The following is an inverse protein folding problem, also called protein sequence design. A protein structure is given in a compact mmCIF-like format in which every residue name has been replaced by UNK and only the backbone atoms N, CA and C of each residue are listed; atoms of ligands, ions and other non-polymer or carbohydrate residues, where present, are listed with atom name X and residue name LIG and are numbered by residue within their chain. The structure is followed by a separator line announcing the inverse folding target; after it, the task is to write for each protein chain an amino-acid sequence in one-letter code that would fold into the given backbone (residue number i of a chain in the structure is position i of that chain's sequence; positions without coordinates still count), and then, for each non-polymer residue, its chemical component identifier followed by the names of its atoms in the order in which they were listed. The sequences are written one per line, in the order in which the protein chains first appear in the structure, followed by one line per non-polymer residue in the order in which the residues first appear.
data_IF_683017274723
#
_entry.id   IF_683017274723
#
_cell.length_a   1.000
_cell.length_b   1.000
_cell.length_c   1.000
_cell.angle_alpha   90.00
_cell.angle_beta   90.00
_cell.angle_gamma   90.00
#
_symmetry.space_group_name_H-M   'P 1'
#
loop_
_entity.id
_entity.type
_entity.pdbx_description
1 polymer ?
#
# COMPACT_ATOMS: atom_id res chain seq x y z
N UNK A 1 -16.95 -18.99 3.78
CA UNK A 1 -16.80 -18.12 3.16
C UNK A 1 -16.90 -16.77 3.73
N UNK A 2 -15.48 -16.46 4.96
CA UNK A 2 -15.66 -15.63 6.05
C UNK A 2 -16.63 -13.78 5.71
N UNK A 3 -17.44 -13.99 6.90
CA UNK A 3 -17.88 -12.62 6.81
C UNK A 3 -17.45 -11.60 6.34
N UNK A 4 -17.92 -10.25 5.07
CA UNK A 4 -17.42 -9.00 4.83
C UNK A 4 -17.00 -8.87 6.81
N UNK A 5 -15.71 -8.61 7.26
CA UNK A 5 -15.32 -7.66 8.30
C UNK A 5 -16.28 -6.34 8.03
N UNK A 6 -16.72 -5.21 9.19
CA UNK A 6 -17.46 -4.34 8.81
C UNK A 6 -16.14 -3.50 7.63
N UNK A 7 -16.93 -2.59 7.22
CA UNK A 7 -16.21 -1.19 6.41
C UNK A 7 -15.64 -0.54 7.81
N UNK A 8 -14.42 -0.36 7.65
CA UNK A 8 -13.69 -0.07 8.49
C UNK A 8 -12.88 1.97 7.69
N UNK A 9 -13.90 2.91 8.47
CA UNK A 9 -13.36 3.87 7.62
C UNK A 9 -12.00 4.70 7.86
N UNK A 10 -11.02 4.54 8.99
CA UNK A 10 -9.94 4.27 9.10
C UNK A 10 -9.44 3.68 7.81
N UNK A 11 -9.27 2.35 8.23
CA UNK A 11 -8.47 1.68 6.84
C UNK A 11 -8.91 2.14 5.73
N UNK A 12 -9.68 3.03 5.09
CA UNK A 12 -10.06 2.85 3.79
C UNK A 12 -9.72 4.39 3.55
N UNK A 13 -9.14 5.33 4.87
CA UNK A 13 -8.35 6.98 4.79
C UNK A 13 -7.04 6.38 4.72
N UNK A 14 -6.61 5.30 5.44
CA UNK A 14 -5.07 4.72 4.67
C UNK A 14 -5.08 3.66 3.61
N UNK A 15 -5.68 3.31 2.63
CA UNK A 15 -6.28 2.66 1.93
C UNK A 15 -5.80 3.75 0.64
N UNK A 16 -6.64 4.96 1.07
CA UNK A 16 -6.22 6.14 0.16
C UNK A 16 -4.80 7.17 -0.08
N UNK A 17 -4.49 6.77 1.38
CA UNK A 17 -3.19 7.42 1.65
C UNK A 17 -2.03 7.07 0.52
N UNK A 18 -1.97 5.41 0.31
CA UNK A 18 -1.58 4.64 0.40
C UNK A 18 -1.60 4.33 -1.40
N UNK A 19 -3.05 4.69 -2.03
CA UNK A 19 -3.01 5.01 -3.34
C UNK A 19 -2.40 6.44 -4.05
N UNK A 20 -2.73 7.50 -3.17
CA UNK A 20 -2.48 8.81 -3.48
C UNK A 20 -0.82 9.03 -3.62
N UNK A 21 -0.47 8.19 -2.81
CA UNK A 21 1.53 8.15 -3.37
C UNK A 21 1.59 7.10 -3.66
N UNK A 22 1.02 5.99 -4.67
CA UNK A 22 1.42 5.44 -5.57
C UNK A 22 1.39 6.05 -6.55
N UNK A 23 -0.04 7.39 -7.10
CA UNK A 23 -0.56 8.38 -8.17
C UNK A 23 0.53 8.88 -8.37
N UNK A 24 1.29 10.15 -6.93
CA UNK A 24 2.77 10.81 -6.94
C UNK A 24 3.46 9.92 -7.43
N UNK A 25 4.06 8.86 -7.30
CA UNK A 25 5.21 8.48 -8.49
C UNK A 25 5.19 8.65 -9.94
N UNK A 26 4.00 8.87 -10.03
CA UNK A 26 3.90 9.29 -12.04
C UNK A 26 2.87 8.03 -12.45
N UNK A 27 2.88 8.69 -14.08
CA UNK A 27 2.13 7.90 -14.65
C UNK A 27 2.34 6.41 -14.91
N UNK A 28 3.96 5.67 -14.95
CA UNK A 28 4.33 4.70 -14.83
C UNK A 28 3.79 3.78 -14.19
N UNK A 29 3.33 4.46 -12.74
CA UNK A 29 3.00 3.69 -11.63
C UNK A 29 1.13 3.53 -11.66
N UNK A 30 0.65 3.81 -12.40
CA UNK A 30 -0.53 4.35 -12.85
C UNK A 30 -1.94 3.42 -12.50
N UNK A 31 -1.36 1.92 -12.20
CA UNK A 31 -2.25 0.40 -11.92
C UNK A 31 -1.35 -0.05 -11.14
N UNK A 32 -2.15 -0.68 -10.54
CA UNK A 32 -1.79 -1.90 -9.26
C UNK A 32 -0.78 -2.30 -9.84
N UNK A 33 -0.77 -3.22 -11.49
CA UNK A 33 0.07 -4.02 -11.79
C UNK A 33 1.07 -3.76 -12.43
N UNK A 34 1.04 -2.33 -13.26
CA UNK A 34 2.42 -1.47 -13.42
C UNK A 34 3.06 -1.34 -11.85
N UNK A 35 2.49 -1.22 -11.16
CA UNK A 35 3.60 -0.44 -9.56
C UNK A 35 4.24 -2.02 -9.61
N UNK A 36 3.59 -2.52 -9.58
CA UNK A 36 4.21 -4.17 -8.72
C UNK A 36 5.12 -4.83 -9.60
N UNK A 37 5.25 -4.60 -11.36
CA UNK A 37 5.87 -5.34 -11.79
C UNK A 37 7.03 -4.00 -11.93
N UNK A 38 6.99 -2.62 -12.19
CA UNK A 38 8.04 -1.80 -12.15
C UNK A 38 9.26 -1.74 -10.73
N UNK A 39 8.34 -1.80 -9.21
CA UNK A 39 9.04 -2.27 -8.79
C UNK A 39 9.88 -3.94 -8.49
N UNK A 40 8.89 -4.53 -8.40
CA UNK A 40 9.86 -5.85 -8.91
C UNK A 40 11.05 -6.33 -9.54
N UNK A 41 10.82 -5.04 -10.38
CA UNK A 41 12.32 -5.20 -11.37
C UNK A 41 13.25 -3.76 -10.59
N UNK A 42 12.90 -2.94 -10.09
CA UNK A 42 14.17 -1.78 -9.41
C UNK A 42 14.18 -2.09 -8.04
N UNK A 43 13.49 -3.13 -6.92
CA UNK A 43 13.52 -3.36 -5.77
C UNK A 43 13.73 -4.63 -5.42
N UNK A 44 13.57 -5.55 -6.05
CA UNK A 44 13.04 -6.88 -5.58
C UNK A 44 13.33 -8.22 -6.80
N UNK A 45 14.71 -8.14 -7.14
CA UNK A 45 15.24 -9.14 -8.34
C UNK A 45 14.60 -9.72 -9.05
N UNK A 46 13.65 -8.48 -9.58
CA UNK A 46 12.04 -9.38 -10.69
C UNK A 46 11.67 -10.56 -9.72
N UNK A 47 11.25 -10.56 -8.23
CA UNK A 47 10.33 -11.44 -8.27
C UNK A 47 9.13 -10.28 -7.71
N UNK A 48 8.00 -10.71 -8.13
CA UNK A 48 6.61 -10.14 -6.97
C UNK A 48 6.73 -10.21 -5.84
N UNK A 49 6.85 -8.85 -5.19
CA UNK A 49 7.19 -8.60 -3.88
C UNK A 49 5.80 -8.35 -3.25
N UNK A 50 4.90 -8.45 -3.83
CA UNK A 50 3.33 -8.25 -3.61
C UNK A 50 2.17 -8.60 -4.64
N UNK A 51 1.24 -9.69 -4.29
CA UNK A 51 0.08 -9.84 -5.23
C UNK A 51 -0.77 -8.29 -5.51
N UNK A 52 -1.17 -8.29 -6.60
CA UNK A 52 -2.10 -7.31 -6.89
C UNK A 52 -2.94 -7.44 -6.14
N UNK A 53 -3.95 -8.55 -5.69
CA UNK A 53 -5.23 -8.36 -5.22
C UNK A 53 -5.00 -8.43 -3.34
N UNK A 54 -3.43 -8.53 -2.90
CA UNK A 54 -3.15 -7.66 -1.80
C UNK A 54 -3.13 -6.44 -1.59
N UNK A 55 -2.30 -5.93 -2.73
CA UNK A 55 -2.32 -4.60 -2.75
C UNK A 55 -3.88 -3.73 -3.61
N UNK A 56 -4.52 -4.66 -3.68
CA UNK A 56 -6.01 -3.61 -3.58
C UNK A 56 -6.72 -3.77 -2.28
N UNK A 57 -6.56 -5.13 -1.70
CA UNK A 57 -6.98 -5.04 -0.45
C UNK A 57 -6.54 -3.92 0.44
N UNK A 58 -5.43 -4.09 0.42
CA UNK A 58 -4.81 -2.38 1.50
C UNK A 58 -5.40 -1.17 0.95
N UNK A 59 -5.22 -0.90 -0.50
CA UNK A 59 -5.43 0.08 -0.74
C UNK A 59 -7.13 0.29 -1.02
N UNK A 60 -8.11 -0.65 -0.64
CA UNK A 60 -9.54 -0.20 -0.56
C UNK A 60 -9.92 -0.59 0.86
N UNK A 61 -8.63 -0.35 2.20
CA UNK A 61 -8.96 -0.33 3.05
C UNK A 61 -9.97 -2.15 3.44
N UNK A 62 -9.21 -2.83 3.09
CA UNK A 62 -9.66 -4.32 3.27
C UNK A 62 -9.16 -5.09 4.09
N UNK A 63 -8.05 -4.58 4.59
CA UNK A 63 -6.87 -5.41 5.65
C UNK A 63 -6.28 -4.24 6.15
N UNK A 64 -5.52 -4.68 7.09
CA UNK A 64 -4.77 -3.76 7.75
C UNK A 64 -2.91 -4.49 6.97
N UNK A 65 -2.71 -3.60 7.17
CA UNK A 65 -1.23 -4.22 6.43
C UNK A 65 -0.09 -4.55 7.76
N UNK A 66 0.90 -5.39 7.19
CA UNK A 66 1.76 -6.01 8.46
C UNK A 66 2.93 -5.34 8.54
N UNK A 67 3.27 -5.08 9.98
CA UNK A 67 4.97 -3.96 9.67
C UNK A 67 5.77 -4.36 8.88
N UNK A 68 5.94 -6.00 8.43
CA UNK A 68 6.88 -6.41 7.36
C UNK A 68 6.41 -5.69 5.97
N UNK A 69 5.41 -5.29 5.41
CA UNK A 69 4.56 -5.62 4.47
C UNK A 69 4.38 -4.00 4.03
N UNK A 70 4.71 -2.42 5.81
CA UNK A 70 4.72 -1.60 5.78
C UNK A 70 5.75 -1.43 4.90
N UNK A 71 7.06 -1.83 5.68
CA UNK A 71 8.55 -1.58 5.27
C UNK A 71 8.76 -1.59 3.67
N UNK A 72 8.32 -2.65 3.17
CA UNK A 72 8.09 -3.03 1.56
C UNK A 72 7.59 -2.08 1.15
N UNK A 73 6.02 -1.82 1.32
CA UNK A 73 5.32 -0.64 0.82
C UNK A 73 6.23 0.53 0.97
N UNK A 74 6.56 1.11 2.00
CA UNK A 74 7.59 2.50 1.91
C UNK A 74 8.48 2.47 1.23
N UNK A 75 9.08 1.13 1.03
CA UNK A 75 10.14 1.17 0.00
C UNK A 75 9.95 1.70 -1.38
N UNK A 76 8.79 0.63 -1.78
CA UNK A 76 8.23 0.82 -3.18
C UNK A 76 7.13 2.20 -3.21
N UNK A 77 6.97 2.96 -2.38
CA UNK A 77 6.38 4.23 -2.19
C UNK A 77 7.34 5.49 -2.71
N UNK A 78 8.75 5.17 -2.32
CA UNK A 78 10.09 5.76 -2.26
C UNK A 78 10.01 6.83 -1.19
N UNK A 79 9.40 6.24 -0.23
CA UNK A 79 9.20 6.81 1.44
C UNK A 79 9.75 6.16 2.59
N UNK A 80 10.49 6.70 3.65
CA UNK A 80 10.55 6.31 4.69
C UNK A 80 9.87 5.78 5.53
N UNK A 81 9.56 4.69 5.85
CA UNK A 81 9.10 3.44 6.64
C UNK A 81 8.33 4.42 8.30
N UNK A 82 9.30 5.20 8.48
CA UNK A 82 9.17 5.70 9.86
C UNK A 82 7.98 7.47 9.62
N UNK A 83 8.18 7.57 8.85
CA UNK A 83 7.46 8.81 7.89
C UNK A 83 6.11 8.20 7.50
N UNK A 84 5.79 7.05 6.87
CA UNK A 84 4.75 6.42 6.04
C UNK A 84 4.21 5.93 7.57
N UNK A 85 4.89 5.27 8.37
CA UNK A 85 4.33 5.53 9.82
C UNK A 85 3.44 6.13 10.49
N UNK A 86 4.21 7.55 10.95
CA UNK A 86 4.22 8.71 11.06
C UNK A 86 2.57 9.14 10.60
N UNK A 87 2.14 9.08 9.24
CA UNK A 87 1.09 9.54 8.60
C UNK A 87 -0.02 8.64 9.04
N UNK A 88 0.17 7.31 9.04
CA UNK A 88 -0.60 6.51 9.26
C UNK A 88 -1.49 6.60 10.36
N UNK A 89 -0.21 6.83 11.54
CA UNK A 89 -0.78 6.93 12.75
C UNK A 89 -1.74 8.35 12.97
N UNK A 90 -1.15 9.44 12.49
CA UNK A 90 -1.84 10.72 12.34
C UNK A 90 -3.60 10.40 12.09
N UNK A 91 -3.53 9.40 10.40
CA UNK A 91 -5.05 8.98 9.94
C UNK A 91 -5.86 7.93 11.02
N UNK A 92 -5.16 7.06 11.78
CA UNK A 92 -5.36 6.07 12.78
C UNK A 92 -5.88 7.48 13.70
N UNK A 93 -5.43 8.26 14.62
CA UNK A 93 -5.91 9.24 15.63
C UNK A 93 -7.03 10.03 15.57
N UNK A 94 -7.08 10.69 14.31
CA UNK A 94 -7.98 11.13 13.34
C UNK A 94 -9.67 10.71 13.84
#
# INVERSE_FOLDING_TARGET
MAERTGYDEKLVRIGNLLTEKRMALGKRYSSREKFIAERSLELYEEEPWISCRHLANIENGKNWISVEMLIKHAYALEVDPVELFREILKLYNE
#
